data_IF_473654655379
#
_entry.id   IF_473654655379
#
_cell.length_a   1.000
_cell.length_b   1.000
_cell.length_c   1.000
_cell.angle_alpha   90.00
_cell.angle_beta   90.00
_cell.angle_gamma   90.00
#
_symmetry.space_group_name_H-M   'P 1'
#
loop_
_entity.id
_entity.type
_entity.pdbx_description
1 polymer ?
#
# COMPACT_ATOMS: atom_id res chain seq x y z
N UNK A 1 -15.73 -1.03 14.09
CA UNK A 1 -14.06 -0.18 14.09
C UNK A 1 -14.27 1.21 13.11
N UNK A 2 -13.42 1.91 12.67
CA UNK A 2 -13.34 2.71 11.66
C UNK A 2 -11.96 3.11 11.36
N UNK A 3 -11.82 3.17 9.68
CA UNK A 3 -10.77 2.32 9.20
C UNK A 3 -10.57 3.37 8.15
N UNK A 4 -9.22 4.54 7.28
CA UNK A 4 -9.61 5.31 6.56
C UNK A 4 -8.17 4.61 5.95
N UNK A 5 -8.15 3.85 4.97
CA UNK A 5 -6.70 3.51 4.51
C UNK A 5 -6.76 4.15 3.00
N UNK A 6 -5.90 4.70 2.19
CA UNK A 6 -5.09 4.13 1.09
C UNK A 6 -4.28 3.79 0.32
N UNK A 7 -4.23 3.47 -0.54
CA UNK A 7 -3.39 2.63 -1.44
C UNK A 7 -3.10 3.31 -2.77
N UNK A 8 -2.05 3.47 -3.01
CA UNK A 8 -1.33 4.79 -3.84
C UNK A 8 -0.26 4.07 -4.88
N UNK A 9 0.13 4.72 -6.09
CA UNK A 9 0.84 4.54 -7.13
C UNK A 9 0.54 4.49 -8.44
N UNK A 10 1.10 4.20 -9.26
CA UNK A 10 0.98 3.73 -10.83
C UNK A 10 0.67 2.88 -10.74
N UNK A 11 -0.06 2.64 -12.50
CA UNK A 11 -0.60 1.51 -12.73
C UNK A 11 0.48 0.41 -13.20
N UNK A 12 0.16 -0.63 -12.72
CA UNK A 12 0.97 -1.74 -13.28
C UNK A 12 1.48 -2.30 -12.06
N UNK A 13 1.49 -1.81 -10.85
CA UNK A 13 2.31 -2.04 -9.70
C UNK A 13 1.51 -2.91 -8.54
N UNK A 14 0.04 -2.81 -8.92
CA UNK A 14 -1.25 -4.16 -8.37
C UNK A 14 -1.52 -3.84 -6.88
N UNK A 15 -2.01 -2.15 -7.31
CA UNK A 15 -2.50 -1.23 -6.20
C UNK A 15 -3.66 -1.68 -5.95
N UNK A 16 -4.86 -2.06 -7.19
CA UNK A 16 -5.93 -2.27 -7.03
C UNK A 16 -5.69 -3.96 -6.42
N UNK A 17 -5.34 -4.86 -6.36
CA UNK A 17 -5.26 -6.14 -6.14
C UNK A 17 -4.64 -6.29 -4.53
N UNK A 18 -3.87 -5.12 -4.03
CA UNK A 18 -3.85 -4.98 -2.65
C UNK A 18 -5.16 -4.03 -1.56
N UNK A 19 -5.30 -3.18 -2.84
CA UNK A 19 -6.93 -2.50 -2.13
C UNK A 19 -8.31 -3.22 -2.06
N UNK A 20 -8.17 -4.52 -3.13
CA UNK A 20 -9.32 -5.50 -2.84
C UNK A 20 -9.45 -6.33 -2.11
N UNK A 21 -7.85 -6.86 -1.35
CA UNK A 21 -7.56 -7.68 -0.14
C UNK A 21 -7.93 -6.79 0.63
N UNK A 22 -7.13 -6.12 0.78
CA UNK A 22 -7.48 -5.54 2.49
C UNK A 22 -9.25 -5.48 2.61
N UNK A 23 -9.97 -4.97 1.72
CA UNK A 23 -11.42 -4.69 1.54
C UNK A 23 -11.91 -5.90 2.16
N UNK A 24 -11.59 -6.98 1.38
CA UNK A 24 -12.11 -8.26 1.43
C UNK A 24 -12.00 -8.90 2.89
N UNK A 25 -10.53 -8.58 3.54
CA UNK A 25 -10.37 -9.14 4.80
C UNK A 25 -10.98 -8.21 5.62
N UNK A 26 -11.62 -7.10 5.85
CA UNK A 26 -12.44 -6.54 6.32
C UNK A 26 -13.65 -6.86 6.36
N UNK A 27 -13.77 -6.82 5.45
CA UNK A 27 -15.58 -7.70 4.92
C UNK A 27 -15.83 -9.12 5.65
N UNK A 28 -14.62 -9.75 5.54
CA UNK A 28 -14.61 -11.64 6.52
C UNK A 28 -14.43 -11.03 7.65
N UNK A 29 -14.40 -10.34 8.46
CA UNK A 29 -14.52 -9.96 9.57
C UNK A 29 -15.79 -8.88 10.13
N UNK A 30 -16.90 -8.77 9.36
CA UNK A 30 -17.86 -8.53 9.27
C UNK A 30 -17.95 -6.78 9.68
N UNK A 31 -17.02 -6.12 9.21
CA UNK A 31 -17.07 -4.74 9.10
C UNK A 31 -17.80 -4.27 7.97
N UNK A 32 -18.30 -3.27 7.68
CA UNK A 32 -18.90 -2.32 6.58
C UNK A 32 -17.59 -1.73 5.90
N UNK A 33 -17.48 -1.78 4.40
CA UNK A 33 -16.42 -1.52 3.68
C UNK A 33 -17.05 -0.93 2.60
N UNK A 34 -16.42 0.55 2.14
CA UNK A 34 -16.47 1.48 1.41
C UNK A 34 -15.28 1.36 0.42
N UNK A 35 -15.34 1.11 -0.91
CA UNK A 35 -13.82 1.16 -1.63
C UNK A 35 -14.51 2.87 -3.01
N UNK A 36 -13.28 2.85 -3.06
CA UNK A 36 -13.81 3.60 -4.65
C UNK A 36 -12.02 3.75 -4.93
N UNK A 37 -11.93 3.97 -6.91
CA UNK A 37 -10.47 3.44 -7.37
C UNK A 37 -10.65 4.92 -8.31
N UNK A 38 -9.60 5.65 -8.10
CA UNK A 38 -9.47 6.33 -8.91
C UNK A 38 -8.01 5.93 -10.29
N UNK A 39 -8.42 5.80 -11.26
CA UNK A 39 -7.35 5.23 -12.41
C UNK A 39 -7.63 6.43 -13.62
N UNK A 40 -5.97 6.80 -14.05
CA UNK A 40 -6.00 7.56 -14.68
C UNK A 40 -6.24 6.77 -15.82
N UNK A 41 -6.18 7.88 -16.95
CA UNK A 41 -6.54 7.63 -18.65
C UNK A 41 -5.52 6.65 -18.72
N UNK A 42 -4.02 6.77 -18.72
CA UNK A 42 -3.01 5.93 -18.87
C UNK A 42 -2.73 4.58 -17.50
N UNK A 43 -3.27 3.04 -18.86
CA UNK A 43 -3.33 2.57 -17.90
C UNK A 43 -2.18 1.77 -17.14
N UNK A 44 -0.84 2.02 -18.10
CA UNK A 44 0.21 1.77 -17.24
C UNK A 44 1.14 2.82 -16.69
N UNK A 45 1.65 3.21 -16.15
CA UNK A 45 2.81 4.69 -15.73
C UNK A 45 1.59 6.17 -15.03
N UNK A 46 0.16 5.26 -14.89
CA UNK A 46 -0.65 7.03 -14.61
C UNK A 46 -0.70 6.56 -13.10
N UNK A 47 -1.10 7.77 -12.29
CA UNK A 47 -1.39 7.77 -11.41
C UNK A 47 -2.84 6.85 -10.91
N UNK A 48 -2.48 5.58 -9.77
CA UNK A 48 -3.92 4.89 -9.43
C UNK A 48 -3.79 5.01 -7.93
N UNK A 49 -4.96 5.52 -7.38
CA UNK A 49 -5.37 6.02 -6.16
C UNK A 49 -6.77 4.98 -5.53
N UNK A 50 -6.84 4.13 -4.92
CA UNK A 50 -7.39 3.16 -4.10
C UNK A 50 -7.97 3.65 -2.56
N UNK A 51 -9.26 3.85 -2.35
CA UNK A 51 -10.06 4.67 -1.31
C UNK A 51 -10.60 3.79 -0.61
N UNK A 52 -9.98 3.07 0.57
CA UNK A 52 -10.72 2.08 1.65
C UNK A 52 -11.12 2.87 2.84
N UNK A 53 -12.71 3.00 3.07
CA UNK A 53 -13.33 3.16 4.40
C UNK A 53 -14.12 2.21 5.17
N UNK A 54 -13.75 1.80 6.40
CA UNK A 54 -14.37 0.75 7.16
C UNK A 54 -15.06 1.50 8.21
N UNK A 55 -16.03 0.62 8.42
CA UNK A 55 -17.14 1.10 9.43
C UNK A 55 -18.47 1.59 9.72
N UNK A 56 -19.26 1.71 10.38
CA UNK A 56 -20.83 1.87 10.28
C UNK A 56 -20.49 3.79 9.76
N UNK A 57 -19.99 4.32 9.88
CA UNK A 57 -20.07 5.85 9.43
C UNK A 57 -19.24 6.49 8.34
N UNK A 58 -18.79 5.55 7.52
CA UNK A 58 -18.72 5.51 6.12
C UNK A 58 -19.55 5.94 4.84
N UNK A 59 -20.02 6.61 5.00
CA UNK A 59 -20.92 7.26 4.36
C UNK A 59 -20.88 7.48 2.57
N UNK A 60 -19.33 7.74 2.60
CA UNK A 60 -18.81 7.97 0.97
C UNK A 60 -17.16 7.02 0.69
N UNK A 61 -17.16 6.44 -0.25
CA UNK A 61 -15.73 5.91 -0.17
C UNK A 61 -14.51 6.97 -0.47
N UNK A 62 -14.79 7.92 -0.47
CA UNK A 62 -13.91 8.52 -0.60
C UNK A 62 -13.49 9.07 0.99
N UNK A 63 -12.07 9.23 1.24
CA UNK A 63 -11.23 9.63 2.04
C UNK A 63 -11.50 11.05 2.41
N UNK A 64 -12.24 11.83 3.17
CA UNK A 64 -11.77 13.06 3.43
C UNK A 64 -10.52 13.60 3.69
N UNK A 65 -10.44 15.04 3.52
CA UNK A 65 -8.63 15.83 3.80
C UNK A 65 -8.58 15.19 5.39
N UNK A 66 -7.26 15.06 5.49
CA UNK A 66 -6.62 14.68 7.06
C UNK A 66 -7.24 13.22 7.66
N UNK A 67 -7.90 12.88 7.26
CA UNK A 67 -8.85 11.91 7.94
C UNK A 67 -7.92 10.43 7.44
N UNK A 68 -7.38 9.96 6.74
CA UNK A 68 -6.35 8.72 6.31
C UNK A 68 -5.60 8.15 7.65
N UNK A 69 -5.87 6.79 8.10
CA UNK A 69 -5.04 6.41 8.99
C UNK A 69 -3.82 5.47 8.40
N UNK A 70 -3.94 5.35 7.28
CA UNK A 70 -2.60 5.01 6.62
C UNK A 70 -2.50 5.05 4.94
N UNK A 71 -1.35 5.46 5.07
CA UNK A 71 -0.89 5.38 3.03
C UNK A 71 -0.30 4.19 2.69
N UNK A 72 -0.66 3.15 2.33
CA UNK A 72 0.40 2.40 1.10
C UNK A 72 0.62 2.80 0.37
N UNK A 73 2.02 2.93 -0.33
CA UNK A 73 2.64 3.57 -1.32
C UNK A 73 3.80 3.00 -2.12
N UNK A 74 2.97 2.73 -3.50
CA UNK A 74 4.18 1.71 -4.31
C UNK A 74 4.78 2.49 -4.70
N UNK A 75 4.78 3.98 -5.02
CA UNK A 75 5.84 4.93 -5.50
C UNK A 75 6.16 5.84 -4.58
N UNK A 76 7.31 6.86 -4.33
CA UNK A 76 7.56 7.67 -3.67
C UNK A 76 7.08 9.15 -4.29
N UNK A 77 6.68 9.32 -4.96
CA UNK A 77 6.04 10.40 -5.68
C UNK A 77 4.08 10.67 -5.53
N UNK A 78 4.32 9.27 -5.63
CA UNK A 78 2.44 9.24 -5.65
C UNK A 78 2.63 9.70 -3.68
N UNK A 79 3.10 8.62 -2.90
CA UNK A 79 2.95 9.09 -1.36
C UNK A 79 2.79 10.92 -0.87
N UNK A 80 3.52 11.41 -1.42
CA UNK A 80 3.39 12.81 -1.20
C UNK A 80 2.27 13.33 -1.53
N UNK A 81 2.44 13.12 -3.20
CA UNK A 81 0.79 13.59 -3.54
C UNK A 81 -0.48 13.38 -2.87
N UNK A 82 -0.20 12.47 -2.54
CA UNK A 82 -1.43 11.94 -1.48
C UNK A 82 -1.59 12.43 0.10
N UNK A 83 -0.59 12.77 0.15
CA UNK A 83 -0.56 13.42 1.78
C UNK A 83 -1.38 13.83 2.31
N UNK A 84 -2.13 14.78 1.83
CA UNK A 84 -3.12 15.07 1.94
C UNK A 84 -4.54 14.98 2.55
N UNK A 85 -4.96 13.52 2.12
CA UNK A 85 -5.72 12.75 2.59
C UNK A 85 -4.84 12.10 4.23
N UNK A 86 -3.72 12.52 4.65
CA UNK A 86 -3.39 11.64 5.74
C UNK A 86 -3.65 12.54 6.82
N UNK A 87 -4.15 11.61 8.20
CA UNK A 87 -4.29 12.39 9.57
C UNK A 87 -2.52 13.22 9.95
N UNK A 88 -2.83 14.21 10.97
CA UNK A 88 -1.48 14.67 11.57
C UNK A 88 -0.99 12.93 12.16
N UNK A 89 -0.86 12.41 12.73
CA UNK A 89 -0.82 11.04 13.31
C UNK A 89 -0.48 9.38 12.65
N UNK A 90 -0.95 10.16 11.30
CA UNK A 90 -1.06 9.19 10.43
C UNK A 90 0.22 7.96 9.97
N UNK A 91 0.22 6.86 9.04
CA UNK A 91 1.15 6.01 9.06
C UNK A 91 1.33 6.13 7.58
N UNK A 92 3.12 6.20 6.99
CA UNK A 92 3.10 6.14 5.37
C UNK A 92 3.71 4.50 5.09
N UNK A 93 3.27 3.69 5.07
CA UNK A 93 4.12 2.46 4.28
C UNK A 93 4.70 2.95 2.78
N UNK A 94 5.65 3.16 2.35
CA UNK A 94 6.20 3.36 1.33
C UNK A 94 7.31 2.80 0.44
N UNK A 95 7.16 2.11 -0.95
CA UNK A 95 8.67 1.85 -1.75
C UNK A 95 9.68 2.62 -1.72
N UNK A 96 10.45 1.99 -1.60
CA UNK A 96 12.01 3.18 -1.73
C UNK A 96 12.18 3.15 -3.03
N UNK A 97 11.78 2.49 -3.95
CA UNK A 97 11.68 2.58 -5.69
C UNK A 97 10.93 3.12 -6.55
N UNK A 98 12.12 4.50 -7.43
CA UNK A 98 10.74 5.01 -8.13
C UNK A 98 10.11 4.65 -9.71
N UNK A 99 9.09 4.71 -9.83
CA UNK A 99 8.75 4.59 -11.14
C UNK A 99 8.93 5.97 -12.30
N UNK A 100 9.82 5.93 -13.00
CA UNK A 100 10.07 7.39 -13.65
C UNK A 100 8.86 7.26 -14.96
N UNK A 101 8.03 8.71 -14.95
CA UNK A 101 7.61 8.74 -15.89
C UNK A 101 7.63 8.46 -17.25
N UNK A 102 6.97 8.38 -17.77
CA UNK A 102 7.09 7.95 -19.83
C UNK A 102 7.61 9.56 -19.73
N UNK A 103 7.36 10.31 -19.58
CA UNK A 103 7.76 12.06 -19.83
C UNK A 103 9.11 11.93 -19.89
N UNK A 104 9.94 11.56 -18.54
CA UNK A 104 11.16 11.42 -18.15
C UNK A 104 12.04 11.75 -19.03
N UNK A 105 11.81 10.64 -19.92
CA UNK A 105 12.70 10.62 -21.49
C UNK A 105 13.10 12.02 -22.15
N UNK A 106 11.60 12.61 -22.25
CA UNK A 106 11.86 13.88 -22.81
C UNK A 106 12.19 15.37 -22.02
N UNK A 107 12.06 15.18 -20.11
CA UNK A 107 12.63 16.25 -20.01
C UNK A 107 13.98 15.97 -18.58
N UNK A 108 14.24 14.95 -19.43
CA UNK A 108 15.45 14.55 -17.88
C UNK A 108 15.47 15.57 -16.41
N UNK A 109 14.27 15.40 -15.71
CA UNK A 109 14.38 15.77 -14.71
C UNK A 109 15.35 15.29 -13.79
N UNK A 110 15.86 14.01 -13.60
CA UNK A 110 16.43 13.57 -12.91
C UNK A 110 15.72 12.55 -12.04
N UNK A 111 14.92 12.48 -11.94
CA UNK A 111 13.78 11.88 -10.98
C UNK A 111 14.20 10.74 -10.59
N UNK A 112 14.76 10.43 -9.61
CA UNK A 112 15.56 9.33 -8.77
C UNK A 112 14.34 8.52 -7.30
N UNK A 113 13.08 9.80 -6.61
CA UNK A 113 12.43 9.72 -5.58
C UNK A 113 13.16 9.77 -3.95
N UNK A 114 14.51 9.90 -4.18
CA UNK A 114 15.11 10.55 -2.90
C UNK A 114 14.67 11.53 -2.15
N UNK A 115 14.27 12.94 -3.03
CA UNK A 115 13.85 14.18 -2.27
C UNK A 115 12.82 14.02 -1.74
N UNK A 116 11.63 13.31 -2.25
CA UNK A 116 10.57 12.42 -1.75
C UNK A 116 10.03 11.85 -0.44
N UNK A 117 11.22 11.03 -0.53
CA UNK A 117 11.66 9.79 1.28
C UNK A 117 12.27 10.75 1.52
N UNK A 118 12.75 11.91 1.91
CA UNK A 118 13.44 12.32 2.78
C UNK A 118 12.57 13.11 3.07
N UNK A 119 11.97 14.44 2.25
CA UNK A 119 10.32 15.03 3.09
C UNK A 119 9.85 14.03 3.86
N UNK A 120 9.57 13.13 3.30
CA UNK A 120 8.14 11.93 4.36
C UNK A 120 8.90 11.70 5.21
N UNK A 121 10.28 11.55 5.85
CA UNK A 121 10.88 10.95 6.70
C UNK A 121 11.26 12.09 7.43
N UNK A 122 11.52 12.89 7.37
CA UNK A 122 11.80 14.44 7.70
C UNK A 122 10.54 15.12 8.49
N UNK A 123 9.43 14.96 7.85
CA UNK A 123 7.70 15.65 8.12
C UNK A 123 6.54 14.63 8.88
N UNK A 124 6.96 13.39 8.39
CA UNK A 124 5.87 12.20 8.86
C UNK A 124 6.67 11.22 9.67
N UNK A 125 7.18 11.40 11.48
CA UNK A 125 7.47 10.43 12.02
C UNK A 125 7.67 9.02 11.91
N UNK A 126 5.79 8.49 11.12
CA UNK A 126 5.54 7.29 11.64
C UNK A 126 6.18 6.83 9.80
N UNK A 127 6.64 6.82 9.25
CA UNK A 127 7.10 6.23 7.82
C UNK A 127 8.38 5.13 7.88
N UNK A 128 7.67 4.42 6.99
CA UNK A 128 8.19 3.28 7.33
C UNK A 128 8.41 2.91 5.40
N UNK A 129 9.75 3.06 5.16
CA UNK A 129 10.23 2.98 3.78
C UNK A 129 10.64 1.20 3.64
N UNK A 130 10.39 1.02 2.28
CA UNK A 130 10.03 -0.51 1.88
C UNK A 130 10.92 -0.38 0.72
N UNK A 131 12.06 -1.60 0.07
CA UNK A 131 13.00 -1.66 -0.55
C UNK A 131 12.18 -2.88 -1.19
N UNK A 132 11.68 -2.26 -2.48
CA UNK A 132 10.42 -3.68 -3.50
C UNK A 132 11.95 -4.46 -3.87
N UNK A 133 12.88 -4.13 -4.26
CA UNK A 133 14.05 -4.36 -5.06
C UNK A 133 14.80 -6.00 -4.01
N UNK A 134 15.07 -4.82 -2.97
CA UNK A 134 15.67 -6.55 -2.02
C UNK A 134 14.41 -6.97 -1.50
N UNK A 135 13.71 -6.99 -0.92
CA UNK A 135 12.32 -7.37 -0.55
C UNK A 135 11.43 -8.73 -1.69
N UNK A 136 12.04 -7.98 -2.70
CA UNK A 136 11.43 -9.25 -3.68
C UNK A 136 12.19 -10.12 -4.66
N UNK A 137 13.51 -9.94 -4.06
CA UNK A 137 14.55 -11.23 -4.65
C UNK A 137 14.38 -11.81 -4.74
N UNK A 138 14.30 -13.06 -3.22
CA UNK A 138 13.73 -13.99 -2.99
C UNK A 138 12.82 -15.06 -4.06
N UNK A 139 11.50 -14.24 -4.61
CA UNK A 139 10.81 -14.24 -5.26
C UNK A 139 10.99 -14.17 -6.71
N UNK A 140 11.82 -13.70 -7.42
CA UNK A 140 12.39 -13.08 -8.96
C UNK A 140 11.57 -12.21 -9.12
N UNK A 141 10.67 -11.48 -9.20
CA UNK A 141 9.41 -11.03 -9.63
C UNK A 141 8.87 -9.85 -8.87
N UNK A 142 9.38 -8.49 -8.90
CA UNK A 142 8.54 -7.64 -8.27
C UNK A 142 6.83 -7.10 -8.22
N UNK A 143 5.99 -8.09 -8.72
CA UNK A 143 5.16 -8.06 -8.98
C UNK A 143 4.40 -8.81 -7.75
N UNK A 144 4.83 -9.14 -6.73
CA UNK A 144 4.74 -9.63 -5.70
C UNK A 144 4.99 -8.57 -4.67
N UNK A 145 5.59 -7.44 -4.73
CA UNK A 145 5.61 -5.97 -3.70
C UNK A 145 4.34 -5.71 -3.20
N UNK A 146 3.21 -6.06 -4.11
CA UNK A 146 1.76 -5.86 -3.68
C UNK A 146 1.44 -6.57 -2.34
N UNK A 147 1.45 -7.99 -2.58
CA UNK A 147 1.29 -8.25 -0.92
C UNK A 147 2.40 -8.55 0.05
N UNK A 148 3.63 -8.07 -0.39
CA UNK A 148 4.75 -8.08 0.37
C UNK A 148 4.33 -6.53 1.94
N UNK A 149 4.19 -5.53 0.90
CA UNK A 149 3.71 -4.34 1.45
C UNK A 149 2.40 -4.50 2.47
N UNK A 150 1.37 -5.40 2.11
CA UNK A 150 0.16 -5.67 2.62
C UNK A 150 0.09 -6.18 3.86
N UNK A 151 1.39 -7.45 3.94
CA UNK A 151 2.24 -8.17 4.67
C UNK A 151 3.19 -7.08 6.09
N UNK A 152 3.39 -6.46 4.89
CA UNK A 152 4.36 -4.75 6.24
C UNK A 152 3.36 -4.67 6.98
N UNK A 153 2.56 -3.84 6.04
CA UNK A 153 1.24 -3.15 7.25
C UNK A 153 0.71 -3.99 8.29
N UNK A 154 0.41 -5.44 7.71
CA UNK A 154 -0.20 -6.57 9.08
C UNK A 154 0.85 -6.72 10.03
N UNK A 155 1.87 -7.03 9.75
CA UNK A 155 3.13 -7.39 10.75
C UNK A 155 3.25 -5.93 11.86
N UNK A 156 3.29 -4.56 11.23
CA UNK A 156 3.29 -3.87 12.09
C UNK A 156 2.02 -2.77 13.01
N UNK A 157 1.12 -4.05 12.76
CA UNK A 157 -0.55 -4.00 13.49
C UNK A 157 -0.74 -2.93 13.35
N UNK A 158 -0.61 -2.37 11.82
CA UNK A 158 -1.36 -0.81 11.69
C UNK A 158 -2.69 -1.28 10.48
N UNK A 159 -2.54 -2.50 9.95
CA UNK A 159 -3.58 -2.82 8.82
C UNK A 159 -4.91 -2.61 9.81
N UNK A 160 -5.30 -3.68 10.95
CA UNK A 160 -6.41 -3.23 11.95
C UNK A 160 -7.13 -4.50 11.06
N UNK A 161 -6.62 -5.70 10.68
CA UNK A 161 -7.62 -6.60 10.34
C UNK A 161 -6.46 -7.93 10.90
N UNK A 162 -7.06 -8.92 11.13
CA UNK A 162 -6.24 -10.18 11.22
C UNK A 162 -5.05 -10.58 10.16
N UNK A 163 -4.07 -11.44 10.41
CA UNK A 163 -2.82 -12.19 9.90
C UNK A 163 -4.01 -13.17 9.12
N UNK A 164 -4.23 -14.28 9.38
CA UNK A 164 -4.90 -15.35 9.44
C UNK A 164 -5.91 -14.82 8.07
N UNK A 165 -6.96 -13.97 8.28
CA UNK A 165 -8.26 -13.37 7.68
C UNK A 165 -7.49 -12.93 6.33
N UNK A 166 -6.60 -12.21 6.16
CA UNK A 166 -5.83 -11.61 5.08
C UNK A 166 -5.21 -13.13 4.46
N UNK A 167 -4.49 -13.74 5.18
CA UNK A 167 -4.07 -15.42 4.66
C UNK A 167 -5.45 -16.01 3.53
N UNK A 168 -6.50 -16.11 4.50
CA UNK A 168 -7.21 -16.59 3.82
C UNK A 168 -8.13 -15.92 2.67
N UNK A 169 -8.44 -14.40 2.29
CA UNK A 169 -8.52 -13.52 1.60
C UNK A 169 -7.92 -14.09 -0.08
N UNK A 170 -6.28 -14.27 0.43
CA UNK A 170 -5.46 -14.33 -0.62
C UNK A 170 -5.39 -15.87 -1.72
N UNK A 171 -5.63 -16.76 -0.69
CA UNK A 171 -6.13 -17.92 -1.10
C UNK A 171 -7.29 -17.96 -1.58
N UNK A 172 -8.83 -17.32 -1.49
CA UNK A 172 -9.49 -16.71 -2.56
C UNK A 172 -9.62 -16.38 -3.67
N UNK A 173 -8.90 -15.30 -3.46
CA UNK A 173 -9.11 -13.62 -4.73
C UNK A 173 -7.62 -14.39 -5.41
N UNK A 174 -6.71 -14.53 -5.23
CA UNK A 174 -5.64 -14.70 -5.88
C UNK A 174 -5.57 -16.10 -6.98
N UNK A 175 -5.21 -16.18 -8.23
CA UNK A 175 -5.42 -17.49 -8.83
C UNK A 175 -4.41 -18.58 -7.84
N UNK A 176 -5.50 -19.53 -8.55
CA UNK A 176 -4.50 -21.06 -7.44
C UNK A 176 -3.15 -21.13 -7.55
N UNK A 177 -2.63 -21.28 -9.03
CA UNK A 177 -1.22 -21.60 -8.82
C UNK A 177 -0.06 -20.74 -8.68
N UNK A 178 -0.88 -19.25 -8.02
CA UNK A 178 -0.39 -18.47 -7.45
C UNK A 178 -0.36 -18.48 -5.77
N UNK A 179 -1.08 -18.98 -5.34
CA UNK A 179 -1.72 -18.94 -3.90
C UNK A 179 -0.29 -19.11 -2.99
N UNK A 180 0.37 -20.29 -3.28
CA UNK A 180 1.48 -20.79 -2.46
C UNK A 180 2.87 -19.76 -2.29
N UNK A 181 3.02 -18.46 -3.31
CA UNK A 181 4.12 -17.73 -3.63
C UNK A 181 3.45 -16.79 -2.53
N UNK A 182 2.51 -16.03 -2.93
CA UNK A 182 1.51 -15.05 -2.73
C UNK A 182 1.68 -15.16 -1.02
N UNK A 183 1.18 -16.23 -0.37
CA UNK A 183 1.22 -16.28 1.45
C UNK A 183 2.41 -16.57 1.54
N UNK A 184 3.70 -16.78 1.13
CA UNK A 184 5.14 -16.47 1.18
C UNK A 184 5.30 -15.50 1.09
N UNK A 185 5.34 -14.50 0.20
CA UNK A 185 5.26 -13.08 -0.06
C UNK A 185 4.98 -12.10 1.01
N UNK A 186 3.44 -12.80 1.38
CA UNK A 186 2.74 -11.99 2.56
C UNK A 186 3.39 -12.13 3.97
N UNK A 187 3.83 -13.49 4.67
CA UNK A 187 4.64 -13.83 5.41
C UNK A 187 6.22 -13.13 5.74
N UNK A 188 6.56 -13.21 4.29
CA UNK A 188 8.35 -12.16 4.51
C UNK A 188 7.58 -10.60 4.76
N UNK A 189 7.19 -9.86 4.33
CA UNK A 189 6.46 -8.62 4.66
C UNK A 189 5.52 -8.71 6.11
N UNK A 190 4.82 -9.78 6.39
CA UNK A 190 4.73 -10.02 7.72
C UNK A 190 6.18 -9.59 8.94
N UNK A 191 7.02 -10.76 8.29
CA UNK A 191 7.96 -11.21 9.46
C UNK A 191 8.94 -9.65 9.38
N UNK A 192 8.76 -8.53 8.51
CA UNK A 192 9.43 -7.16 8.23
C UNK A 192 9.07 -6.29 8.82
N UNK A 193 7.56 -6.75 9.14
CA UNK A 193 6.59 -5.70 9.67
C UNK A 193 6.71 -5.88 11.71
N UNK A 194 6.81 -6.94 11.64
CA UNK A 194 7.46 -7.03 12.97
C UNK A 194 8.72 -6.60 13.84
N UNK A 195 9.65 -7.07 12.73
CA UNK A 195 11.04 -6.45 12.90
C UNK A 195 11.02 -4.60 12.85
N UNK A 196 10.06 -4.10 12.25
CA UNK A 196 9.87 -2.36 12.21
C UNK A 196 9.26 -2.10 13.98
N UNK A 197 8.54 -2.90 14.80
CA UNK A 197 8.09 -2.51 15.67
C UNK A 197 9.44 -3.03 16.73
N UNK A 198 10.27 -3.45 16.89
CA UNK A 198 11.61 -4.43 17.48
C UNK A 198 12.41 -3.54 17.47
N UNK A 199 12.18 -3.05 16.91
CA UNK A 199 13.85 -1.86 16.19
C UNK A 199 13.27 -0.25 16.55
N UNK A 200 12.03 0.29 17.27
CA UNK A 200 11.62 1.30 17.74
C UNK A 200 12.15 1.61 19.10
#
# INVERSE_FOLDING_TARGET
MNRNILVCGVGGQGTVLCSRLIASAFMAEGEQVHSAETIGMAQRGGSVTSHIRVGAGAFSPLIPDGRGDLILAFEPAEAVRNLNYLKPDGIVIVNSQPVKPVTESLRKTGYDGTQMLSFLQEHYHKTYVVDSHEVCRQFGSLKFFNIIILGVACGLGVLGVGKDTVVAEIEKIVKEKFVEVNKKAFAAGFLLGEHYVTDR
#
